data_IF_868481243237
#
_entry.id   IF_868481243237
#
_cell.length_a   1.000
_cell.length_b   1.000
_cell.length_c   1.000
_cell.angle_alpha   90.00
_cell.angle_beta   90.00
_cell.angle_gamma   90.00
#
_symmetry.space_group_name_H-M   'P 1'
#
loop_
_entity.id
_entity.type
_entity.pdbx_description
1 polymer ?
#
# COMPACT_ATOMS: atom_id res chain seq x y z
N UNK A 1 22.62 34.07 26.25
CA UNK A 1 21.55 34.49 26.71
C UNK A 1 20.36 33.47 26.55
N UNK A 2 19.82 33.22 27.48
CA UNK A 2 18.68 31.98 27.79
C UNK A 2 17.60 32.87 27.39
N UNK A 3 16.66 32.52 27.05
CA UNK A 3 15.26 33.01 26.93
C UNK A 3 14.45 31.38 26.82
N UNK A 4 13.55 31.21 28.52
CA UNK A 4 12.75 30.10 28.54
C UNK A 4 11.56 30.91 28.73
N UNK A 5 11.00 30.25 27.84
CA UNK A 5 9.20 30.45 28.09
C UNK A 5 8.52 29.62 28.98
N UNK A 6 8.22 29.72 29.94
CA UNK A 6 7.67 28.78 30.66
C UNK A 6 6.04 28.98 30.26
N UNK A 7 5.14 28.17 30.06
CA UNK A 7 4.20 28.00 30.00
C UNK A 7 3.52 27.42 31.06
N UNK A 8 2.74 28.55 31.28
CA UNK A 8 1.79 28.03 32.69
C UNK A 8 0.24 27.91 32.22
N UNK A 9 0.29 26.40 32.77
CA UNK A 9 -1.18 25.85 32.60
C UNK A 9 -2.06 26.08 33.28
N UNK A 10 -3.29 26.75 33.79
CA UNK A 10 -4.15 27.41 34.41
C UNK A 10 -5.32 26.50 34.30
N UNK A 11 -4.90 25.48 35.90
CA UNK A 11 -6.28 24.66 36.20
C UNK A 11 -7.41 25.13 36.00
N UNK A 12 -8.26 25.55 35.81
CA UNK A 12 -9.77 25.86 36.12
C UNK A 12 -10.79 24.91 36.13
N UNK A 13 -11.00 24.09 37.89
CA UNK A 13 -12.34 23.33 38.32
C UNK A 13 -13.16 23.86 37.62
N UNK A 14 -13.60 23.51 36.62
CA UNK A 14 -14.79 23.51 36.04
C UNK A 14 -15.77 22.38 36.35
N UNK A 15 -16.49 22.02 37.17
CA UNK A 15 -17.81 20.84 37.66
C UNK A 15 -18.63 20.45 36.17
N UNK A 16 -18.72 19.47 35.61
CA UNK A 16 -19.17 19.42 34.46
C UNK A 16 -20.50 18.82 34.79
N UNK A 17 -21.76 19.84 34.56
CA UNK A 17 -22.93 18.92 34.95
C UNK A 17 -23.04 17.86 33.85
N UNK A 18 -23.38 16.71 34.62
CA UNK A 18 -23.37 15.70 33.87
C UNK A 18 -24.93 15.66 33.06
N UNK A 19 -25.13 16.42 32.24
CA UNK A 19 -26.34 16.24 31.35
C UNK A 19 -26.49 14.36 31.32
N UNK A 20 -27.16 13.89 32.12
CA UNK A 20 -27.95 12.46 31.34
C UNK A 20 -28.85 12.76 30.27
N UNK A 21 -28.18 13.18 29.14
CA UNK A 21 -28.92 12.96 27.78
C UNK A 21 -29.53 11.71 28.04
N UNK A 22 -30.63 10.87 28.26
CA UNK A 22 -31.37 9.69 27.84
C UNK A 22 -30.94 9.68 26.10
N UNK A 23 -29.54 8.49 26.29
CA UNK A 23 -29.51 7.53 25.02
C UNK A 23 -30.79 7.21 24.41
N UNK A 24 -31.90 7.79 23.78
CA UNK A 24 -32.73 7.14 23.47
C UNK A 24 -32.45 6.37 22.55
N UNK A 25 -32.34 5.10 22.83
CA UNK A 25 -32.48 3.69 21.97
C UNK A 25 -32.80 4.27 20.64
N UNK A 26 -32.41 4.26 19.39
CA UNK A 26 -32.40 4.87 18.32
C UNK A 26 -33.55 3.58 18.13
N UNK A 27 -34.90 3.57 17.75
CA UNK A 27 -35.48 2.52 17.22
C UNK A 27 -35.06 1.57 16.34
N UNK A 28 -35.31 0.31 16.45
CA UNK A 28 -34.52 -0.17 15.62
C UNK A 28 -35.43 -0.24 14.31
N UNK A 29 -34.82 -0.04 12.99
CA UNK A 29 -35.61 0.21 11.74
C UNK A 29 -36.21 -1.23 11.42
N UNK A 30 -37.46 -1.46 11.09
CA UNK A 30 -37.73 -2.61 10.00
C UNK A 30 -36.47 -3.44 9.41
N UNK A 31 -35.45 -3.04 8.45
CA UNK A 31 -34.41 -3.18 8.36
C UNK A 31 -33.69 -3.83 9.46
N UNK A 32 -33.55 -3.83 10.45
CA UNK A 32 -32.29 -4.07 11.34
C UNK A 32 -33.00 -5.49 11.85
N UNK A 33 -34.17 -4.98 12.54
CA UNK A 33 -35.00 -6.47 12.87
C UNK A 33 -34.79 -7.34 11.72
N UNK A 34 -35.04 -6.97 10.14
CA UNK A 34 -34.83 -8.42 9.73
C UNK A 34 -33.26 -9.21 9.35
N UNK A 35 -32.54 -7.81 9.51
CA UNK A 35 -31.04 -8.49 9.85
C UNK A 35 -30.18 -9.18 11.01
N UNK A 36 -31.28 -8.83 12.13
CA UNK A 36 -31.43 -9.40 13.70
C UNK A 36 -31.51 -11.11 13.19
N UNK A 37 -32.86 -11.05 12.40
CA UNK A 37 -33.46 -12.93 12.65
C UNK A 37 -32.43 -13.39 11.92
N UNK A 38 -31.74 -12.95 10.78
CA UNK A 38 -30.74 -13.29 9.28
C UNK A 38 -29.30 -14.12 9.98
N UNK A 39 -28.87 -13.56 11.53
CA UNK A 39 -27.50 -13.63 11.55
C UNK A 39 -27.38 -14.31 12.46
N UNK A 40 -28.20 -15.33 13.06
CA UNK A 40 -28.06 -16.68 13.64
C UNK A 40 -28.03 -17.71 12.88
N UNK A 41 -28.85 -17.87 11.35
CA UNK A 41 -28.86 -19.04 10.37
C UNK A 41 -27.68 -19.50 10.46
N UNK A 42 -27.91 -20.98 10.26
CA UNK A 42 -26.80 -21.83 9.91
C UNK A 42 -26.03 -22.19 8.48
N UNK A 43 -27.47 -21.35 7.93
CA UNK A 43 -27.26 -21.58 6.40
C UNK A 43 -27.95 -19.48 5.79
N UNK A 44 -27.33 -19.13 4.69
CA UNK A 44 -28.30 -17.98 4.49
C UNK A 44 -28.35 -18.15 3.05
N UNK A 45 -30.02 -18.36 3.12
CA UNK A 45 -30.84 -18.52 1.49
C UNK A 45 -30.86 -17.24 0.56
N UNK A 46 -30.78 -17.55 -0.23
CA UNK A 46 -30.49 -16.44 -1.49
C UNK A 46 -31.68 -15.64 -1.54
N UNK A 47 -32.80 -15.54 -0.76
CA UNK A 47 -33.62 -14.53 -0.16
C UNK A 47 -33.56 -13.83 0.70
N UNK A 48 -32.79 -14.44 1.34
CA UNK A 48 -31.64 -13.79 2.35
C UNK A 48 -30.15 -13.28 2.30
N UNK A 49 -29.82 -13.49 1.80
CA UNK A 49 -28.70 -12.84 0.49
C UNK A 49 -29.25 -11.58 0.03
N UNK A 50 -30.50 -11.32 -0.42
CA UNK A 50 -30.91 -10.50 -1.10
C UNK A 50 -31.81 -8.79 0.25
N UNK A 51 -31.93 -9.81 1.36
CA UNK A 51 -31.96 -8.78 2.64
C UNK A 51 -31.09 -8.26 2.91
N UNK A 52 -29.98 -9.02 3.35
CA UNK A 52 -28.94 -8.54 3.43
C UNK A 52 -28.31 -7.29 2.80
N UNK A 53 -28.23 -7.36 1.44
CA UNK A 53 -27.71 -6.39 -0.14
C UNK A 53 -28.61 -5.19 0.08
N UNK A 54 -29.91 -5.49 0.28
CA UNK A 54 -30.98 -4.64 0.58
C UNK A 54 -30.70 -3.47 1.46
N UNK A 55 -30.50 -4.20 2.88
CA UNK A 55 -29.97 -3.43 4.25
C UNK A 55 -28.66 -2.78 3.85
N UNK A 56 -27.70 -3.44 3.67
CA UNK A 56 -26.17 -2.58 2.59
C UNK A 56 -26.82 -1.49 2.16
N UNK A 57 -27.56 -1.65 1.25
CA UNK A 57 -27.52 -0.31 -0.04
C UNK A 57 -28.34 0.47 0.63
N UNK A 58 -29.16 0.16 1.87
CA UNK A 58 -30.17 1.25 2.00
C UNK A 58 -28.96 1.98 3.40
N UNK A 59 -28.11 1.75 4.01
CA UNK A 59 -27.01 2.29 4.32
C UNK A 59 -26.50 3.49 3.85
N UNK A 60 -25.38 2.44 2.24
CA UNK A 60 -25.03 3.34 1.47
C UNK A 60 -25.66 4.48 1.34
N UNK A 61 -26.82 4.36 1.05
CA UNK A 61 -27.64 5.05 0.16
C UNK A 61 -28.17 6.95 0.97
N UNK A 62 -28.74 6.04 2.43
CA UNK A 62 -28.36 7.40 3.58
C UNK A 62 -27.42 7.88 3.86
N UNK A 63 -25.87 7.16 3.43
CA UNK A 63 -24.77 8.15 3.79
C UNK A 63 -24.56 8.83 2.37
N UNK A 64 -25.39 8.76 1.29
CA UNK A 64 -24.94 9.65 0.35
C UNK A 64 -25.99 10.69 0.28
N UNK A 65 -27.16 10.46 1.14
CA UNK A 65 -28.16 11.50 0.58
C UNK A 65 -27.99 12.46 1.59
N UNK A 66 -26.94 12.26 2.77
CA UNK A 66 -26.58 13.61 3.79
C UNK A 66 -25.79 14.19 3.25
N UNK A 67 -26.61 15.59 3.94
CA UNK A 67 -25.74 17.00 3.54
C UNK A 67 -24.46 16.83 3.79
N UNK A 68 -23.31 17.81 2.95
CA UNK A 68 -22.29 17.76 3.22
C UNK A 68 -21.52 18.35 4.49
N UNK A 69 -22.44 19.39 5.06
CA UNK A 69 -22.10 19.79 6.63
C UNK A 69 -22.25 18.52 7.79
N UNK A 70 -22.63 17.43 7.25
CA UNK A 70 -23.23 16.51 8.02
C UNK A 70 -22.46 14.94 7.96
N UNK A 71 -22.22 15.25 6.57
CA UNK A 71 -21.12 14.16 5.97
C UNK A 71 -20.15 13.22 6.77
N UNK A 72 -19.42 13.87 7.53
CA UNK A 72 -18.52 13.53 8.08
C UNK A 72 -18.90 12.78 9.75
N UNK A 73 -19.69 12.98 10.19
CA UNK A 73 -20.46 12.65 11.46
C UNK A 73 -20.95 11.22 10.68
N UNK A 74 -22.18 11.17 10.03
CA UNK A 74 -22.43 10.17 8.87
C UNK A 74 -21.76 8.95 8.57
N UNK A 75 -20.91 9.38 8.38
CA UNK A 75 -19.27 8.50 7.94
C UNK A 75 -18.84 7.57 9.13
N UNK A 76 -18.98 8.47 10.42
CA UNK A 76 -18.74 8.05 12.10
C UNK A 76 -19.42 6.90 12.36
N UNK A 77 -21.02 7.38 12.01
CA UNK A 77 -22.26 6.75 12.42
C UNK A 77 -22.42 5.58 10.97
N UNK A 78 -22.05 5.79 9.71
CA UNK A 78 -22.06 4.34 9.37
C UNK A 78 -21.58 3.64 9.31
N UNK A 79 -20.22 3.48 9.71
CA UNK A 79 -19.00 2.84 9.81
C UNK A 79 -18.91 2.36 11.30
N UNK A 80 -19.77 2.52 12.16
CA UNK A 80 -19.97 2.00 13.39
C UNK A 80 -21.19 1.07 13.40
N UNK A 81 -22.27 1.52 12.45
CA UNK A 81 -23.70 1.01 12.25
C UNK A 81 -22.71 -0.77 11.94
N UNK A 82 -21.99 -0.98 10.81
CA UNK A 82 -21.56 -2.00 10.25
C UNK A 82 -20.50 -3.08 11.46
N UNK A 83 -19.81 -2.09 12.13
CA UNK A 83 -19.09 -2.58 13.24
C UNK A 83 -19.75 -3.30 13.79
N UNK A 84 -20.98 -2.64 14.30
CA UNK A 84 -21.68 -3.29 15.53
C UNK A 84 -22.27 -4.64 14.96
N UNK A 85 -22.76 -4.73 13.87
CA UNK A 85 -23.35 -6.13 12.81
C UNK A 85 -22.31 -6.66 12.76
N UNK A 86 -21.47 -6.73 12.48
CA UNK A 86 -20.43 -7.64 11.85
C UNK A 86 -19.64 -8.05 12.86
N UNK A 87 -19.19 -7.15 14.35
CA UNK A 87 -18.67 -7.99 15.53
C UNK A 87 -19.76 -8.39 16.48
N UNK A 88 -20.80 -8.79 16.06
CA UNK A 88 -21.73 -9.20 17.12
C UNK A 88 -21.93 -10.74 17.32
N UNK A 89 -21.34 -11.25 18.69
CA UNK A 89 -21.17 -12.42 18.84
C UNK A 89 -22.01 -13.54 18.72
N UNK A 90 -23.62 -13.13 18.41
CA UNK A 90 -24.60 -14.00 17.79
C UNK A 90 -24.09 -14.47 16.27
N UNK A 91 -23.79 -14.16 15.73
CA UNK A 91 -23.37 -13.93 14.61
C UNK A 91 -23.06 -15.09 14.01
N UNK A 92 -23.45 -15.55 13.21
CA UNK A 92 -22.89 -17.18 12.08
C UNK A 92 -21.95 -17.17 11.42
N UNK A 93 -21.19 -17.55 11.10
CA UNK A 93 -20.18 -17.71 9.65
C UNK A 93 -20.34 -17.09 8.91
N UNK A 94 -21.53 -18.24 8.61
CA UNK A 94 -22.14 -17.73 6.91
C UNK A 94 -23.08 -16.35 6.71
N UNK A 95 -23.51 -15.90 8.16
CA UNK A 95 -23.55 -14.19 8.02
C UNK A 95 -22.59 -13.23 7.62
N UNK A 96 -21.97 -13.54 8.31
CA UNK A 96 -20.61 -12.71 8.13
C UNK A 96 -19.74 -12.57 7.09
N UNK A 97 -19.73 -13.88 6.69
CA UNK A 97 -19.09 -13.89 5.00
C UNK A 97 -20.29 -13.47 4.08
N UNK A 98 -21.37 -13.29 3.95
CA UNK A 98 -22.79 -12.50 3.07
C UNK A 98 -22.77 -11.45 3.49
N UNK A 99 -22.52 -10.79 4.48
CA UNK A 99 -22.28 -9.61 4.94
C UNK A 99 -21.22 -8.64 4.61
N UNK A 100 -20.46 -9.52 4.21
CA UNK A 100 -18.62 -8.79 3.41
C UNK A 100 -18.93 -8.84 2.01
N UNK A 101 -19.58 -10.20 1.49
CA UNK A 101 -19.76 -10.33 0.15
C UNK A 101 -20.33 -9.20 -0.63
N UNK A 102 -21.88 -8.92 -0.15
CA UNK A 102 -22.54 -8.01 -0.40
C UNK A 102 -21.81 -6.56 -0.11
N UNK A 103 -21.96 -6.01 1.00
CA UNK A 103 -20.98 -4.77 1.07
C UNK A 103 -20.07 -4.90 0.19
N UNK A 104 -19.18 -5.41 0.06
CA UNK A 104 -18.20 -5.89 -1.25
C UNK A 104 -18.67 -5.42 -3.19
N UNK A 105 -19.60 -6.19 -2.84
CA UNK A 105 -20.52 -5.95 -4.27
C UNK A 105 -21.21 -4.78 -4.20
N UNK A 106 -21.98 -3.89 -3.65
CA UNK A 106 -22.38 -2.20 -3.35
C UNK A 106 -21.42 -1.87 -3.39
N UNK A 107 -19.99 -2.16 -2.37
CA UNK A 107 -19.27 -0.76 -2.27
C UNK A 107 -18.87 -0.56 -3.86
N UNK A 108 -18.28 -1.37 -4.58
CA UNK A 108 -17.97 -2.07 -5.92
C UNK A 108 -18.39 -0.98 -6.79
N UNK A 109 -20.09 -1.54 -7.27
CA UNK A 109 -20.94 -0.51 -7.65
C UNK A 109 -21.10 1.13 -7.60
N UNK A 110 -20.91 1.32 -6.12
CA UNK A 110 -20.90 2.72 -5.77
C UNK A 110 -19.36 3.25 -6.43
N UNK A 111 -18.09 2.86 -6.49
CA UNK A 111 -16.96 3.27 -7.09
C UNK A 111 -16.89 3.32 -8.46
N UNK A 112 -17.67 2.85 -9.08
CA UNK A 112 -18.28 2.69 -10.54
C UNK A 112 -18.76 4.49 -10.95
N UNK A 113 -19.37 4.98 -10.06
CA UNK A 113 -20.47 6.41 -9.91
C UNK A 113 -18.68 7.48 -9.87
N UNK A 114 -18.54 7.86 -10.78
CA UNK A 114 -17.65 9.27 -11.30
C UNK A 114 -18.50 10.33 -10.62
N UNK A 115 -19.36 10.29 -9.84
CA UNK A 115 -19.90 11.64 -8.86
C UNK A 115 -19.49 10.86 -7.43
N UNK A 116 -19.37 9.97 -7.30
CA UNK A 116 -19.13 9.60 -5.76
C UNK A 116 -18.02 10.07 -5.11
N UNK A 117 -19.35 10.71 -3.92
CA UNK A 117 -18.30 11.86 -2.90
C UNK A 117 -16.81 10.85 -2.32
N UNK A 118 -16.35 12.29 -1.45
CA UNK A 118 -14.83 11.61 -0.60
C UNK A 118 -14.67 10.70 0.01
N UNK A 119 -15.86 11.57 0.77
CA UNK A 119 -16.66 10.73 2.30
C UNK A 119 -16.97 9.55 2.36
N UNK A 120 -18.02 9.61 1.50
CA UNK A 120 -18.54 8.17 0.71
C UNK A 120 -17.82 6.92 0.70
N UNK A 121 -17.00 7.61 -0.62
CA UNK A 121 -15.48 6.74 -0.84
C UNK A 121 -14.82 6.27 0.90
N UNK A 122 -14.26 6.66 1.33
CA UNK A 122 -13.78 6.69 2.24
C UNK A 122 -14.25 5.73 3.60
N UNK A 123 -15.90 5.92 3.87
CA UNK A 123 -16.36 5.36 4.47
C UNK A 123 -16.72 3.80 3.60
N UNK A 124 -17.03 3.80 2.63
CA UNK A 124 -16.74 2.32 2.19
C UNK A 124 -15.62 1.67 2.29
N UNK A 125 -15.00 1.95 2.20
CA UNK A 125 -13.30 1.37 1.88
C UNK A 125 -13.31 1.03 3.68
N UNK A 126 -13.41 1.63 4.70
CA UNK A 126 -13.20 1.86 6.19
C UNK A 126 -14.01 0.60 6.47
N UNK A 127 -15.28 0.60 6.41
CA UNK A 127 -16.32 -0.99 6.70
C UNK A 127 -15.70 -1.83 5.99
N UNK A 128 -14.99 -2.12 4.40
CA UNK A 128 -14.63 -3.49 3.69
C UNK A 128 -13.25 -3.92 4.49
N UNK A 129 -12.05 -2.73 4.94
CA UNK A 129 -11.22 -3.29 5.79
C UNK A 129 -11.38 -3.88 6.99
N UNK A 130 -12.18 -2.70 7.87
CA UNK A 130 -12.56 -3.24 9.32
C UNK A 130 -13.04 -4.49 9.24
N UNK A 131 -13.79 -4.84 8.10
CA UNK A 131 -14.50 -6.70 8.31
C UNK A 131 -14.05 -7.63 7.78
N UNK A 132 -12.43 -7.38 6.95
CA UNK A 132 -11.43 -8.12 6.72
C UNK A 132 -12.28 -9.43 5.66
N UNK A 133 -11.50 -10.21 5.29
CA UNK A 133 -11.71 -11.42 5.10
C UNK A 133 -11.19 -10.74 3.16
N UNK A 134 -11.32 -12.25 2.33
CA UNK A 134 -11.37 -12.10 0.92
C UNK A 134 -12.67 -11.74 -0.19
N UNK A 135 -13.84 -12.09 1.06
CA UNK A 135 -14.97 -11.73 0.22
C UNK A 135 -15.10 -10.34 0.30
N UNK A 136 -14.07 -9.66 0.66
CA UNK A 136 -14.15 -8.01 0.53
C UNK A 136 -13.43 -7.07 -0.16
N UNK A 137 -12.50 -8.11 -1.28
CA UNK A 137 -11.95 -7.77 -2.57
C UNK A 137 -12.38 -7.18 -3.62
N UNK A 138 -13.59 -7.65 -4.04
CA UNK A 138 -13.71 -7.16 -4.83
C UNK A 138 -14.35 -5.49 -4.77
N UNK A 139 -14.93 -5.24 -4.01
CA UNK A 139 -14.82 -3.52 -3.16
C UNK A 139 -13.82 -2.94 -2.93
N UNK A 140 -12.51 -4.21 -2.62
CA UNK A 140 -11.27 -3.52 -2.25
C UNK A 140 -10.72 -3.36 -3.80
N UNK A 141 -11.18 -4.43 -5.05
CA UNK A 141 -10.15 -3.74 -5.82
C UNK A 141 -10.95 -2.81 -6.76
N UNK A 142 -12.27 -2.55 -7.08
CA UNK A 142 -12.92 -1.21 -7.44
C UNK A 142 -12.26 -0.16 -6.77
N UNK A 143 -12.62 0.20 -5.32
CA UNK A 143 -11.75 1.01 -4.59
C UNK A 143 -10.21 1.41 -4.95
N UNK A 144 -9.38 0.56 -5.44
CA UNK A 144 -8.24 1.14 -6.02
C UNK A 144 -7.95 1.58 -7.28
N UNK A 145 -9.43 1.90 -8.13
CA UNK A 145 -9.40 3.14 -9.00
C UNK A 145 -10.28 3.91 -8.71
N UNK A 146 -10.66 4.28 -7.72
CA UNK A 146 -11.30 5.36 -7.14
C UNK A 146 -10.49 6.67 -7.63
N UNK A 147 -11.32 8.23 -8.01
CA UNK A 147 -10.89 9.24 -8.05
C UNK A 147 -10.22 9.70 -6.81
N UNK A 148 -10.17 9.30 -5.75
CA UNK A 148 -9.81 9.68 -4.36
C UNK A 148 -8.50 8.71 -3.37
N UNK A 149 -7.35 9.56 -3.37
CA UNK A 149 -6.28 8.97 -2.52
C UNK A 149 -6.57 8.10 -1.59
N UNK A 150 -7.29 8.97 -0.49
CA UNK A 150 -7.32 7.72 0.46
C UNK A 150 -8.51 6.54 0.18
N UNK A 151 -9.55 6.40 -0.54
CA UNK A 151 -9.66 5.28 -0.71
C UNK A 151 -8.96 4.62 -1.32
N UNK A 152 -8.11 4.94 -2.29
CA UNK A 152 -7.27 4.30 -2.91
C UNK A 152 -5.66 3.35 -1.84
N UNK A 153 -5.76 4.12 -0.95
CA UNK A 153 -4.52 4.20 -0.10
C UNK A 153 -5.31 3.18 0.98
N UNK A 154 -6.19 3.30 1.25
CA UNK A 154 -7.11 2.03 2.10
C UNK A 154 -7.31 0.70 1.78
N UNK A 155 -7.74 0.55 0.67
CA UNK A 155 -7.80 -0.60 -0.44
C UNK A 155 -6.36 -1.39 -0.43
N UNK A 156 -5.62 -0.42 -0.67
CA UNK A 156 -4.38 -1.76 -1.10
C UNK A 156 -3.90 -1.78 0.59
N UNK A 157 -4.07 -0.62 1.66
CA UNK A 157 -4.10 -1.85 2.93
C UNK A 157 -4.95 -2.57 3.31
N UNK A 158 -6.16 -2.90 3.04
CA UNK A 158 -6.62 -3.72 3.40
C UNK A 158 -6.44 -5.22 2.31
N UNK A 159 -5.74 -5.23 1.59
CA UNK A 159 -5.34 -6.15 0.34
C UNK A 159 -4.18 -6.39 1.16
N UNK A 160 -3.58 -5.73 1.95
CA UNK A 160 -2.50 -6.07 2.13
C UNK A 160 -2.27 -7.08 3.82
N UNK A 161 -3.84 -6.32 4.38
CA UNK A 161 -3.91 -6.99 5.81
C UNK A 161 -4.20 -8.75 5.46
N UNK A 162 -5.05 -8.86 4.40
CA UNK A 162 -5.44 -10.26 3.84
C UNK A 162 -4.87 -11.02 3.11
N UNK A 163 -3.02 -10.25 2.94
CA UNK A 163 -2.27 -11.42 2.76
C UNK A 163 -2.08 -13.05 2.53
N UNK A 164 -2.46 -13.37 3.85
CA UNK A 164 -2.64 -14.74 4.74
C UNK A 164 -3.70 -15.60 3.92
N UNK A 165 -4.67 -15.04 3.64
CA UNK A 165 -5.62 -15.44 3.44
C UNK A 165 -5.90 -15.50 1.43
N UNK A 166 -5.40 -14.62 1.03
CA UNK A 166 -5.19 -14.32 -0.37
C UNK A 166 -4.16 -15.12 -0.59
N UNK A 167 -3.14 -15.23 -0.07
CA UNK A 167 -2.27 -16.59 -0.54
C UNK A 167 -2.82 -18.06 -0.01
N UNK A 168 -3.28 -18.59 0.47
CA UNK A 168 -4.08 -19.86 0.09
C UNK A 168 -4.83 -20.22 -0.73
N UNK A 169 -5.26 -19.10 -1.66
CA UNK A 169 -6.02 -19.95 -2.78
C UNK A 169 -5.18 -18.89 -3.93
N UNK A 170 -4.75 -19.41 -4.71
CA UNK A 170 -3.76 -19.66 -6.03
C UNK A 170 -4.61 -18.79 -7.28
N UNK A 171 -5.65 -18.85 -7.24
CA UNK A 171 -6.63 -18.29 -8.52
C UNK A 171 -6.79 -16.84 -7.86
N UNK A 172 -6.98 -17.15 -6.58
CA UNK A 172 -7.31 -15.32 -5.68
C UNK A 172 -6.00 -15.05 -5.33
N UNK A 173 -4.85 -15.50 -5.32
CA UNK A 173 -3.20 -14.78 -5.45
C UNK A 173 -3.42 -14.00 -6.83
N UNK A 174 -3.22 -14.91 -7.73
CA UNK A 174 -2.83 -14.33 -9.11
C UNK A 174 -4.19 -13.68 -9.69
N UNK A 175 -5.35 -13.17 -9.39
CA UNK A 175 -6.63 -11.93 -9.48
C UNK A 175 -5.99 -10.67 -8.73
N UNK A 176 -5.47 -10.82 -7.67
CA UNK A 176 -5.15 -9.71 -6.68
C UNK A 176 -3.50 -9.45 -7.46
N UNK A 177 -2.64 -9.86 -7.48
CA UNK A 177 -1.51 -9.39 -7.99
C UNK A 177 -1.88 -8.95 -9.64
N UNK A 178 -2.88 -9.30 -10.25
CA UNK A 178 -2.66 -8.26 -11.25
C UNK A 178 -3.76 -7.14 -11.10
N UNK A 179 -4.63 -7.24 -10.68
CA UNK A 179 -5.58 -5.73 -9.67
C UNK A 179 -4.24 -5.02 -9.41
N UNK A 180 -3.33 -5.58 -8.63
CA UNK A 180 -2.38 -4.56 -7.86
C UNK A 180 -1.34 -4.21 -8.65
N UNK A 181 -0.77 -5.24 -9.87
CA UNK A 181 0.14 -4.86 -11.15
C UNK A 181 -0.44 -3.02 -12.02
N UNK A 182 -1.83 -3.26 -12.16
CA UNK A 182 -2.27 -2.64 -12.65
C UNK A 182 -2.87 -1.01 -12.09
N UNK A 183 -2.93 -1.08 -11.05
CA UNK A 183 -3.11 -0.12 -10.29
C UNK A 183 -1.99 0.64 -9.90
N UNK A 184 -0.71 -0.15 -9.55
CA UNK A 184 0.75 0.41 -9.62
C UNK A 184 1.21 1.04 -10.74
N UNK A 185 0.98 0.67 -11.77
CA UNK A 185 1.03 0.86 -12.93
C UNK A 185 0.46 2.16 -13.69
N UNK A 186 -0.72 2.60 -12.85
CA UNK A 186 -1.28 4.01 -13.02
C UNK A 186 -1.78 4.96 -11.61
N UNK A 187 -0.44 4.67 -10.57
CA UNK A 187 -0.75 5.54 -9.71
C UNK A 187 0.45 6.35 -9.54
N UNK A 188 0.23 7.63 -9.04
CA UNK A 188 1.40 8.61 -9.01
C UNK A 188 1.77 9.27 -7.82
N UNK A 189 0.71 8.93 -7.03
CA UNK A 189 1.14 8.31 -5.58
C UNK A 189 2.17 8.13 -4.72
N UNK A 190 3.29 8.37 -4.41
CA UNK A 190 4.18 7.67 -3.75
C UNK A 190 3.51 7.11 -2.48
N UNK A 191 2.89 7.33 -2.19
CA UNK A 191 2.38 6.94 -0.61
C UNK A 191 1.56 6.17 -0.90
N UNK A 192 0.63 5.68 -1.51
CA UNK A 192 -0.05 4.68 -1.86
C UNK A 192 0.61 3.55 -2.88
N UNK A 193 1.17 3.83 -3.38
CA UNK A 193 2.56 3.08 -4.42
C UNK A 193 3.18 2.42 -3.34
N UNK A 194 3.87 3.21 -2.18
CA UNK A 194 4.07 2.20 -1.26
C UNK A 194 3.46 1.19 -0.84
N UNK A 195 1.99 1.41 -0.69
CA UNK A 195 1.23 0.96 0.11
C UNK A 195 1.08 -0.55 -1.26
N UNK A 196 0.61 -0.33 -2.36
CA UNK A 196 0.72 -1.46 -3.52
C UNK A 196 1.67 -2.57 -3.34
N UNK A 197 2.75 -2.07 -2.92
CA UNK A 197 4.55 -2.67 -3.60
C UNK A 197 4.20 -3.99 -1.66
N UNK A 198 3.61 -3.09 -0.48
CA UNK A 198 3.09 -4.19 0.65
C UNK A 198 2.12 -4.87 0.30
N UNK A 199 1.51 -4.43 -0.39
CA UNK A 199 -0.23 -5.84 -0.59
C UNK A 199 0.40 -6.65 -1.57
N UNK A 200 1.78 -6.09 -2.75
CA UNK A 200 2.34 -7.36 -3.65
C UNK A 200 3.24 -8.09 -2.65
N UNK A 201 3.90 -8.22 -1.34
CA UNK A 201 4.61 -8.27 -0.43
C UNK A 201 4.05 -9.90 -0.32
N UNK A 202 4.38 -10.63 -0.85
CA UNK A 202 3.88 -12.52 -0.64
C UNK A 202 5.38 -13.32 -0.64
N UNK A 203 5.59 -13.14 0.20
CA UNK A 203 7.56 -13.83 0.93
C UNK A 203 7.36 -15.25 0.27
N UNK A 204 6.44 -16.40 0.38
CA UNK A 204 5.81 -17.63 0.00
C UNK A 204 5.72 -18.18 -1.41
N UNK A 205 5.25 -16.53 -2.42
CA UNK A 205 4.61 -16.16 -3.40
C UNK A 205 5.57 -15.60 -4.49
N UNK A 206 7.16 -15.05 -4.06
CA UNK A 206 7.64 -14.24 -4.92
C UNK A 206 8.13 -14.66 -6.18
N UNK A 207 8.09 -16.04 -6.93
CA UNK A 207 7.74 -15.88 -8.72
C UNK A 207 6.32 -15.39 -9.13
N UNK A 208 5.49 -15.63 -8.04
CA UNK A 208 4.18 -15.26 -8.88
C UNK A 208 4.22 -13.32 -8.32
N UNK A 209 4.59 -12.70 -7.90
CA UNK A 209 4.81 -11.48 -7.58
C UNK A 209 5.77 -10.44 -8.57
N UNK A 210 6.66 -11.53 -8.73
CA UNK A 210 8.17 -10.92 -9.79
C UNK A 210 7.44 -9.79 -10.96
N UNK A 211 6.80 -10.61 -11.51
CA UNK A 211 6.62 -9.48 -12.71
C UNK A 211 5.68 -8.45 -12.44
N UNK A 212 4.71 -8.15 -11.48
CA UNK A 212 4.24 -6.88 -10.93
C UNK A 212 5.39 -6.10 -10.51
N UNK A 213 6.32 -6.22 -9.40
CA UNK A 213 7.40 -5.39 -9.10
C UNK A 213 7.65 -4.82 -10.51
N UNK A 214 8.24 -6.08 -11.41
CA UNK A 214 9.37 -5.54 -12.44
C UNK A 214 8.36 -4.51 -13.22
N UNK A 215 7.39 -5.28 -13.73
CA UNK A 215 6.27 -3.94 -14.42
C UNK A 215 6.11 -2.56 -13.84
N UNK A 216 5.99 -2.44 -12.35
CA UNK A 216 5.76 -1.00 -12.26
C UNK A 216 7.34 -0.23 -11.68
N UNK A 217 8.13 -1.25 -11.39
CA UNK A 217 9.31 -0.29 -11.55
C UNK A 217 10.18 -0.24 -12.97
N UNK A 218 9.81 -0.65 -13.93
CA UNK A 218 10.11 0.18 -15.30
C UNK A 218 9.47 1.03 -15.58
N UNK A 219 7.86 1.40 -16.13
CA UNK A 219 7.26 2.23 -15.36
C UNK A 219 7.55 3.82 -14.44
N UNK A 220 7.73 3.57 -13.78
CA UNK A 220 8.84 4.15 -12.34
C UNK A 220 9.97 4.88 -13.14
N UNK A 221 10.99 3.57 -13.96
CA UNK A 221 12.03 4.04 -13.90
C UNK A 221 11.54 4.96 -15.35
N UNK A 222 11.01 4.83 -16.35
CA UNK A 222 10.90 5.43 -17.65
C UNK A 222 10.10 6.93 -16.78
N UNK A 223 8.92 7.46 -16.08
CA UNK A 223 8.70 8.18 -15.75
C UNK A 223 9.86 9.14 -14.98
N UNK A 224 11.15 8.70 -14.18
CA UNK A 224 11.88 9.15 -13.62
C UNK A 224 12.80 9.89 -15.06
N UNK A 225 12.94 8.84 -16.01
CA UNK A 225 14.01 9.35 -16.71
C UNK A 225 13.53 10.78 -17.47
N UNK A 226 12.31 10.59 -17.88
CA UNK A 226 11.26 11.43 -18.26
C UNK A 226 11.03 12.88 -17.59
N UNK A 227 11.64 12.78 -16.08
CA UNK A 227 11.66 14.25 -15.37
C UNK A 227 10.56 14.05 -14.44
N UNK A 228 9.15 13.38 -14.89
CA UNK A 228 8.04 13.37 -14.43
C UNK A 228 8.02 13.07 -12.99
N UNK A 229 9.36 12.26 -12.75
CA UNK A 229 9.16 11.63 -10.79
C UNK A 229 10.82 12.01 -10.78
N UNK A 230 10.72 12.57 -8.98
CA UNK A 230 12.12 12.93 -8.18
C UNK A 230 12.37 11.30 -7.53
N UNK A 231 12.60 11.07 -6.90
CA UNK A 231 13.56 9.98 -6.52
C UNK A 231 12.49 10.07 -5.00
N UNK A 232 11.08 9.89 -4.95
CA UNK A 232 10.01 10.23 -3.70
C UNK A 232 9.83 9.04 -2.64
N UNK A 233 10.74 7.81 -2.86
CA UNK A 233 11.14 7.09 -2.01
C UNK A 233 9.82 5.74 -2.45
N UNK A 234 9.43 6.19 -3.20
CA UNK A 234 7.96 4.63 -3.19
C UNK A 234 8.28 3.79 -2.92
N UNK A 235 9.12 2.94 -4.07
CA UNK A 235 10.46 2.30 -4.17
C UNK A 235 10.83 1.36 -2.79
N UNK A 236 10.95 2.13 -1.56
CA UNK A 236 11.28 1.66 -0.05
C UNK A 236 10.72 0.03 0.18
N UNK A 237 9.66 0.05 0.23
CA UNK A 237 9.18 -0.96 0.54
C UNK A 237 9.14 -2.04 0.04
N UNK A 238 9.41 -1.98 -2.04
CA UNK A 238 9.62 -2.96 -2.72
C UNK A 238 10.88 -3.13 -2.14
N UNK A 239 11.97 -2.21 -2.19
CA UNK A 239 13.29 -2.85 -1.89
C UNK A 239 13.61 -3.59 -0.26
N UNK A 240 13.21 -2.82 0.86
CA UNK A 240 12.80 -3.94 1.50
C UNK A 240 12.57 -5.33 1.58
N UNK A 241 11.28 -5.21 0.79
CA UNK A 241 11.15 -6.54 0.78
C UNK A 241 11.51 -7.61 0.03
N UNK A 242 12.61 -7.17 -1.01
CA UNK A 242 13.43 -8.09 -1.52
C UNK A 242 14.98 -8.38 -1.15
N UNK A 243 15.24 -7.34 0.03
CA UNK A 243 16.46 -7.29 1.05
C UNK A 243 16.39 -8.33 1.83
N UNK A 244 15.07 -9.30 2.17
CA UNK A 244 14.90 -10.17 3.19
C UNK A 244 15.66 -11.43 2.44
N UNK A 245 16.57 -12.30 2.82
CA UNK A 245 17.51 -13.28 2.45
C UNK A 245 16.33 -14.44 1.82
N UNK A 246 15.56 -14.47 2.75
CA UNK A 246 14.34 -15.73 2.58
C UNK A 246 13.85 -15.76 1.35
N UNK A 247 13.40 -14.04 0.86
CA UNK A 247 12.72 -13.79 -0.28
C UNK A 247 13.60 -13.95 -1.63
N UNK A 248 14.84 -13.65 -1.11
CA UNK A 248 16.07 -13.92 -2.76
C UNK A 248 16.01 -15.31 -3.01
N UNK A 249 16.29 -16.05 -1.59
CA UNK A 249 16.50 -17.82 -1.97
C UNK A 249 15.40 -18.43 -2.39
N UNK A 250 13.96 -17.58 -2.66
CA UNK A 250 13.16 -18.66 -3.23
C UNK A 250 13.30 -18.20 -4.80
N UNK A 251 14.23 -16.74 -5.38
CA UNK A 251 14.58 -17.18 -6.63
C UNK A 251 15.67 -17.57 -7.41
N UNK A 252 14.64 -19.12 -7.49
CA UNK A 252 16.37 -19.71 -7.78
C UNK A 252 16.16 -19.92 -9.20
N UNK A 253 15.59 -19.43 -10.17
CA UNK A 253 15.97 -18.92 -11.49
C UNK A 253 16.80 -18.06 -11.59
N UNK A 254 18.31 -18.53 -12.47
CA UNK A 254 19.20 -17.64 -12.96
C UNK A 254 18.44 -16.23 -13.70
N UNK A 255 17.72 -16.49 -14.57
CA UNK A 255 17.04 -15.49 -15.79
C UNK A 255 16.28 -14.18 -14.55
N UNK A 256 14.84 -15.10 -13.38
CA UNK A 256 14.64 -14.04 -12.58
C UNK A 256 15.27 -12.90 -11.30
N UNK A 257 16.45 -13.94 -11.42
CA UNK A 257 17.64 -12.91 -10.29
C UNK A 257 18.33 -11.96 -11.22
N UNK A 258 18.86 -12.18 -12.45
CA UNK A 258 18.94 -10.77 -14.19
C UNK A 258 17.72 -10.01 -14.53
N UNK A 259 16.57 -10.85 -14.47
CA UNK A 259 15.45 -9.81 -14.16
C UNK A 259 15.40 -8.51 -13.22
N UNK A 260 15.50 -8.97 -12.07
CA UNK A 260 15.48 -8.05 -10.91
C UNK A 260 16.69 -7.35 -10.65
N UNK A 261 17.45 -7.75 -10.68
CA UNK A 261 19.26 -6.92 -10.86
C UNK A 261 19.18 -5.87 -11.66
N UNK A 262 18.21 -5.90 -12.71
CA UNK A 262 18.32 -5.13 -13.89
C UNK A 262 17.97 -3.57 -13.70
N UNK A 263 16.54 -4.26 -13.15
CA UNK A 263 16.13 -2.22 -12.48
C UNK A 263 16.57 -1.72 -11.53
N UNK A 264 17.09 -2.66 -10.91
CA UNK A 264 18.11 -2.25 -9.44
C UNK A 264 19.17 -1.44 -9.80
N UNK A 265 19.92 -1.71 -10.92
CA UNK A 265 21.15 -1.16 -11.30
C UNK A 265 20.76 0.45 -11.70
N UNK A 266 19.52 0.04 -12.47
CA UNK A 266 19.04 1.33 -12.70
C UNK A 266 18.91 2.49 -12.11
N UNK A 267 18.18 2.01 -10.62
CA UNK A 267 17.57 2.97 -9.41
C UNK A 267 18.81 3.02 -9.24
N UNK A 268 19.97 2.60 -8.59
CA UNK A 268 20.97 2.61 -7.83
C UNK A 268 21.94 4.03 -8.24
N UNK A 269 21.90 3.73 -9.87
CA UNK A 269 22.95 4.57 -10.64
C UNK A 269 22.46 5.77 -10.21
N UNK A 270 20.50 6.16 -10.76
CA UNK A 270 20.03 7.23 -11.06
C UNK A 270 20.04 8.01 -9.20
N UNK A 271 19.51 7.13 -8.46
CA UNK A 271 19.63 7.27 -7.19
C UNK A 271 20.98 8.30 -6.64
N UNK A 272 22.26 7.49 -6.64
CA UNK A 272 23.84 7.87 -6.68
C UNK A 272 23.95 9.13 -7.27
N UNK A 273 23.24 9.27 -8.32
CA UNK A 273 23.62 10.90 -9.52
C UNK A 273 22.79 11.79 -8.74
N UNK A 274 21.65 11.24 -8.42
CA UNK A 274 20.88 12.29 -7.84
C UNK A 274 21.48 13.12 -6.64
N UNK A 275 21.96 11.77 -5.68
CA UNK A 275 22.87 12.24 -4.62
C UNK A 275 23.88 13.22 -4.59
N UNK A 276 24.58 13.09 -5.16
CA UNK A 276 25.48 13.52 -5.97
C UNK A 276 25.37 15.13 -6.24
N UNK A 277 24.57 15.65 -6.38
CA UNK A 277 23.77 16.88 -6.54
C UNK A 277 23.66 17.66 -5.61
N UNK A 278 23.89 18.73 -5.56
CA UNK A 278 23.31 19.88 -4.56
C UNK A 278 22.04 20.57 -4.31
N UNK A 279 21.71 21.02 -2.92
CA UNK A 279 20.54 21.28 -3.25
C UNK A 279 19.28 20.58 -2.64
N UNK A 280 19.63 19.11 -2.20
CA UNK A 280 18.73 18.40 -1.51
C UNK A 280 18.34 18.78 -0.42
N UNK A 281 17.36 18.64 0.11
CA UNK A 281 16.46 18.56 1.05
C UNK A 281 17.00 17.16 2.50
N UNK A 282 17.34 17.66 3.69
CA UNK A 282 17.52 16.27 5.05
C UNK A 282 16.38 15.15 4.39
N UNK A 283 15.04 15.39 3.99
CA UNK A 283 14.21 14.18 3.60
C UNK A 283 14.25 13.70 1.98
N UNK A 284 14.70 14.14 1.15
CA UNK A 284 15.23 13.81 0.08
C UNK A 284 16.80 13.20 0.18
N UNK A 285 17.05 13.26 1.08
CA UNK A 285 18.54 12.64 1.59
C UNK A 285 18.21 11.22 2.22
N UNK A 286 17.84 11.47 3.25
CA UNK A 286 17.83 10.26 4.38
C UNK A 286 16.66 9.29 3.13
N UNK A 287 16.07 9.77 2.36
CA UNK A 287 14.96 8.52 1.15
C UNK A 287 16.33 7.73 0.61
N UNK A 288 17.02 9.00 -0.02
CA UNK A 288 17.92 8.32 -1.15
C UNK A 288 19.03 7.36 -0.48
N UNK A 289 19.81 7.86 0.88
CA UNK A 289 20.52 6.80 1.52
C UNK A 289 19.60 5.34 1.78
N UNK A 290 18.62 5.79 2.34
CA UNK A 290 17.64 4.26 2.53
C UNK A 290 17.52 3.41 0.66
N UNK A 291 17.25 4.28 0.16
CA UNK A 291 17.30 3.33 -1.31
C UNK A 291 18.50 2.61 -2.34
N UNK A 292 19.12 3.11 -1.46
CA UNK A 292 20.72 2.56 -2.05
C UNK A 292 21.50 1.81 -1.45
N UNK A 293 21.10 1.56 0.19
CA UNK A 293 21.41 0.89 1.34
C UNK A 293 20.74 -0.31 0.98
N UNK A 294 19.12 -0.43 0.62
CA UNK A 294 18.46 -1.25 0.05
C UNK A 294 18.74 -2.07 -1.08
N UNK A 295 19.03 -1.63 -1.73
CA UNK A 295 19.36 -1.59 -3.45
C UNK A 295 21.17 -2.36 -3.16
N UNK A 296 21.63 -1.94 -2.84
CA UNK A 296 23.36 -2.47 -2.55
C UNK A 296 23.00 -4.05 -2.18
N UNK A 297 22.21 -3.81 -0.69
CA UNK A 297 22.25 -5.55 0.25
C UNK A 297 21.83 -6.45 -0.93
N UNK A 298 20.50 -5.89 -1.95
CA UNK A 298 19.78 -6.93 -2.51
C UNK A 298 21.04 -7.51 -4.10
N UNK A 299 21.28 -6.63 -4.31
CA UNK A 299 22.74 -6.51 -5.50
C UNK A 299 23.92 -7.51 -4.73
N UNK A 300 24.34 -7.67 -3.53
CA UNK A 300 25.54 -7.86 -2.78
C UNK A 300 24.88 -9.68 -2.31
N UNK A 301 23.75 -10.05 -2.37
CA UNK A 301 23.07 -11.05 -1.97
C UNK A 301 22.75 -11.81 -3.30
N UNK A 302 22.57 -11.17 -4.28
CA UNK A 302 22.19 -11.53 -5.57
C UNK A 302 23.73 -12.02 -6.58
N UNK A 303 24.90 -11.27 -6.88
CA UNK A 303 25.76 -11.07 -7.55
C UNK A 303 27.13 -11.80 -6.54
N UNK A 304 26.99 -11.14 -5.27
CA UNK A 304 28.35 -11.91 -3.96
C UNK A 304 28.82 -10.90 -3.50
N UNK A 305 29.24 -11.12 -2.17
CA UNK A 305 30.17 -9.97 -1.55
C UNK A 305 31.49 -10.09 -2.37
N UNK A 306 31.90 -8.33 -2.24
CA UNK A 306 33.05 -8.08 -2.56
C UNK A 306 32.84 -7.89 -3.90
N UNK A 307 31.94 -8.04 -5.20
CA UNK A 307 31.97 -7.92 -6.54
C UNK A 307 32.23 -6.14 -6.56
N UNK A 308 30.98 -5.89 -6.04
CA UNK A 308 30.93 -4.34 -6.38
C UNK A 308 31.04 -3.40 -5.59
N UNK A 309 30.49 -2.31 -4.85
CA UNK A 309 30.91 -0.96 -4.11
C UNK A 309 30.41 -1.19 -2.90
N UNK A 310 30.72 -0.03 -2.23
CA UNK A 310 30.77 -0.12 -0.94
C UNK A 310 29.66 1.43 -0.18
N UNK A 311 28.66 1.51 -0.82
CA UNK A 311 28.03 2.74 -0.74
C UNK A 311 27.25 2.79 0.32
N UNK A 312 26.64 1.69 1.65
CA UNK A 312 26.66 1.51 2.71
C UNK A 312 27.86 2.20 3.73
N UNK A 313 29.08 1.89 2.94
CA UNK A 313 30.36 2.02 4.15
C UNK A 313 30.53 3.44 3.96
N UNK A 314 30.40 4.09 2.63
CA UNK A 314 30.86 5.47 2.56
C UNK A 314 29.13 6.70 3.08
N UNK A 315 28.13 6.07 3.17
CA UNK A 315 27.04 6.93 3.73
C UNK A 315 27.44 6.76 5.08
N UNK A 316 28.28 5.73 5.77
CA UNK A 316 28.52 5.69 6.85
C UNK A 316 29.51 6.51 7.40
N UNK A 317 30.26 6.40 6.87
CA UNK A 317 31.55 6.98 7.10
C UNK A 317 31.63 8.44 6.92
N UNK A 318 30.59 9.56 6.11
CA UNK A 318 30.95 10.73 5.75
C UNK A 318 29.75 11.30 5.24
N UNK A 319 28.71 10.97 4.93
CA UNK A 319 27.46 11.05 4.30
C UNK A 319 27.72 12.28 3.47
N UNK A 320 26.76 13.41 3.71
CA UNK A 320 26.80 14.33 2.94
C UNK A 320 27.92 14.89 2.18
N UNK A 321 29.17 14.46 2.89
CA UNK A 321 30.53 15.27 2.31
C UNK A 321 31.17 14.35 1.72
N UNK A 322 30.54 13.18 1.49
CA UNK A 322 31.13 12.12 0.97
C UNK A 322 29.93 11.39 -0.68
N UNK A 323 29.77 12.66 -0.81
CA UNK A 323 28.90 12.41 -1.70
C UNK A 323 29.52 11.28 -3.34
N UNK A 324 29.96 12.22 -3.73
CA UNK A 324 31.62 11.84 -5.26
C UNK A 324 31.97 10.53 -4.68
N UNK A 325 32.31 10.18 -3.56
CA UNK A 325 32.55 8.68 -3.41
C UNK A 325 31.41 7.70 -3.19
N UNK A 326 30.55 7.99 -2.46
CA UNK A 326 29.19 7.58 -2.78
C UNK A 326 28.54 7.19 -4.54
N UNK A 327 28.94 7.85 -5.17
CA UNK A 327 28.67 8.11 -6.46
C UNK A 327 29.73 7.21 -7.46
N UNK A 328 31.08 7.20 -7.14
CA UNK A 328 32.11 6.17 -7.44
C UNK A 328 32.20 4.87 -6.69
N UNK A 329 31.39 4.62 -6.34
CA UNK A 329 30.93 3.16 -5.31
C UNK A 329 29.59 2.58 -6.53
N UNK A 330 28.67 3.90 -6.44
CA UNK A 330 28.28 3.13 -7.02
C UNK A 330 28.49 2.56 -8.52
N UNK A 331 28.91 3.31 -9.27
CA UNK A 331 29.92 2.79 -10.50
C UNK A 331 30.50 1.64 -10.68
N UNK A 332 30.79 0.81 -9.59
CA UNK A 332 31.81 -0.20 -9.21
C UNK A 332 30.75 -1.30 -9.84
N UNK A 333 29.42 -0.80 -9.20
CA UNK A 333 28.37 -1.89 -9.70
C UNK A 333 28.09 -1.89 -10.93
N UNK A 334 27.49 -0.61 -11.32
CA UNK A 334 26.38 -0.46 -12.86
C UNK A 334 27.73 0.05 -13.89
N UNK A 335 28.74 0.42 -13.21
CA UNK A 335 29.67 0.81 -14.77
C UNK A 335 29.82 2.12 -14.91
N UNK A 336 31.15 3.06 -15.37
CA UNK A 336 31.06 4.32 -15.31
C UNK A 336 30.66 4.96 -16.60
N UNK A 337 29.59 5.54 -16.95
CA UNK A 337 29.07 6.29 -17.76
C UNK A 337 30.00 6.80 -18.96
N UNK A 338 31.15 7.22 -18.77
CA UNK A 338 31.80 8.41 -19.26
C UNK A 338 33.10 7.71 -19.79
N UNK A 339 33.61 6.52 -19.05
CA UNK A 339 35.14 6.32 -19.31
C UNK A 339 34.78 4.23 -19.80
N UNK A 340 33.70 4.18 -19.79
CA UNK A 340 33.04 2.78 -19.87
C UNK A 340 33.47 1.87 -19.50
N UNK A 341 33.68 2.45 -18.35
CA UNK A 341 34.38 0.91 -17.21
C UNK A 341 33.66 0.33 -16.60
N UNK A 342 33.52 -1.34 -16.62
CA UNK A 342 32.45 -2.06 -16.71
C UNK A 342 32.41 -2.55 -15.18
N UNK A 343 31.13 -2.39 -14.36
CA UNK A 343 30.81 -2.54 -13.32
C UNK A 343 30.36 -3.70 -13.13
N UNK A 344 30.01 -4.75 -11.92
CA UNK A 344 29.98 -5.82 -11.53
C UNK A 344 28.46 -6.26 -12.64
N UNK A 345 27.38 -5.46 -12.72
CA UNK A 345 27.19 -6.08 -13.15
C UNK A 345 26.84 -6.01 -14.98
N UNK A 346 27.76 -5.52 -14.77
CA UNK A 346 28.22 -5.55 -16.51
C UNK A 346 28.73 -6.20 -17.62
N UNK A 347 28.85 -7.55 -16.14
CA UNK A 347 30.02 -8.92 -16.71
C UNK A 347 28.76 -9.67 -16.64
N UNK A 348 28.87 -11.14 -17.28
CA UNK A 348 28.18 -12.42 -17.01
C UNK A 348 28.55 -12.86 -15.67
N UNK A 349 27.48 -13.60 -15.33
CA UNK A 349 26.14 -13.60 -16.28
C UNK A 349 24.87 -11.95 -16.53
N UNK A 350 24.96 -11.20 -16.18
CA UNK A 350 23.99 -10.02 -15.59
C UNK A 350 23.97 -9.26 -16.70
N UNK A 351 25.19 -9.10 -17.75
CA UNK A 351 25.24 -8.08 -18.57
C UNK A 351 24.38 -6.73 -18.69
N UNK A 352 24.01 -6.11 -17.76
CA UNK A 352 23.36 -5.09 -17.75
C UNK A 352 24.10 -3.52 -18.80
N UNK A 353 23.43 -3.21 -19.24
CA UNK A 353 24.10 -2.14 -20.68
C UNK A 353 24.91 -1.00 -19.79
N UNK A 354 25.79 -0.85 -19.53
CA UNK A 354 26.93 0.37 -19.29
C UNK A 354 25.83 2.09 -19.70
N UNK A 355 25.20 2.78 -19.16
CA UNK A 355 24.28 3.71 -19.39
C UNK A 355 23.23 3.81 -20.58
N UNK A 356 23.06 2.34 -20.22
CA UNK A 356 21.45 2.13 -20.58
C UNK A 356 20.34 3.32 -20.03
N UNK A 357 19.73 3.92 -20.97
CA UNK A 357 19.17 4.74 -20.22
C UNK A 357 17.75 4.30 -19.52
#
# INVERSE_FOLDING_TARGET
>A
MQSSILFKIAWGLGVPLLLIGSVRAQDATPEDETINTIRTLPQISPADQRRIAAWVQVQADKLAATPDAERQAATVAFRKTFKTQFENPANSPPFKTQLSAQTATIAATQFENSKLDQWVAYALTRVLVDMGGVETSAGLFAGLKSKHEPARYLCAEGLSAQKTAIAADKAKLDEVVQVLKAAGLAESSPIILGRIYLALAHSNQVPAVLDAYLAIFEKRLTDRRGGAVIADGAEVEAFEFFRTPSVLAVLNNPSQREQLARPLAVFLRLDAERYNTTGLDFYEVDRLERMMDSVEAILTELVGAGKGGKIREEIATGGQDRRAEVLAEAYKWVGHPQSKEPGALNTAPWNVAIGAP
#
